data_IF_902988231471
#
_entry.id   IF_902988231471
#
_cell.length_a   1.000
_cell.length_b   1.000
_cell.length_c   1.000
_cell.angle_alpha   90.00
_cell.angle_beta   90.00
_cell.angle_gamma   90.00
#
_symmetry.space_group_name_H-M   'P 1'
#
loop_
_entity.id
_entity.type
_entity.pdbx_description
1 polymer ?
#
# COMPACT_ATOMS: atom_id res chain seq x y z
N UNK A 1 13.50 14.93 0.49
CA UNK A 1 13.41 14.61 1.79
C UNK A 1 13.91 13.09 1.96
N UNK A 2 14.64 12.49 2.70
CA UNK A 2 15.15 11.60 3.29
C UNK A 2 14.47 10.09 3.18
N UNK A 3 14.73 9.03 2.47
CA UNK A 3 13.43 7.90 2.81
C UNK A 3 13.51 7.67 4.13
N UNK A 4 14.33 7.91 5.20
CA UNK A 4 14.35 7.72 6.58
C UNK A 4 13.10 7.68 7.14
N UNK A 5 12.58 9.24 6.66
CA UNK A 5 10.79 9.98 6.94
C UNK A 5 10.20 9.14 6.81
N UNK A 6 10.11 8.14 6.11
CA UNK A 6 8.84 7.36 5.43
C UNK A 6 8.65 6.08 6.23
N UNK A 7 7.45 5.72 6.28
CA UNK A 7 7.33 3.99 7.32
C UNK A 7 6.50 3.60 5.74
N UNK A 8 7.19 2.52 5.22
CA UNK A 8 6.74 1.12 3.75
C UNK A 8 5.75 0.78 4.54
N UNK A 9 4.53 0.24 3.77
CA UNK A 9 3.21 0.05 3.89
C UNK A 9 3.05 -1.04 2.93
N UNK A 10 3.15 -1.11 1.84
CA UNK A 10 3.68 -2.51 0.69
C UNK A 10 2.67 -1.67 -0.35
N UNK A 11 2.34 -2.81 -1.02
CA UNK A 11 1.01 -2.22 -2.05
C UNK A 11 0.57 -1.83 -1.78
N UNK A 12 -0.22 -0.70 -2.79
CA UNK A 12 -1.17 0.48 -2.32
C UNK A 12 -2.55 0.05 -2.79
N UNK A 13 -2.90 -1.21 -2.24
CA UNK A 13 -4.13 -1.91 -1.89
C UNK A 13 -5.30 -1.47 -1.18
N UNK A 14 -4.28 -0.20 0.10
CA UNK A 14 -5.32 -0.27 0.95
C UNK A 14 -6.90 1.24 0.18
N UNK A 15 -6.57 1.24 -1.20
CA UNK A 15 -7.21 1.94 -2.01
C UNK A 15 -8.19 1.19 -2.65
N UNK A 16 -8.13 0.55 -2.44
CA UNK A 16 -9.18 -0.86 -3.05
C UNK A 16 -9.66 -1.33 -2.26
N UNK A 17 -10.31 -1.02 -0.86
CA UNK A 17 -10.66 -1.68 0.33
C UNK A 17 -12.21 -2.15 -0.52
N UNK A 18 -12.73 -3.70 -0.16
CA UNK A 18 -14.16 -3.91 -0.27
C UNK A 18 -14.93 -3.18 0.56
N UNK A 19 -16.19 -3.37 -0.14
CA UNK A 19 -17.51 -2.59 0.69
C UNK A 19 -17.62 -3.75 1.88
N UNK A 20 -18.45 -3.23 3.01
CA UNK A 20 -18.84 -3.49 4.13
C UNK A 20 -19.33 -4.73 4.07
N UNK A 21 -20.03 -4.84 3.47
CA UNK A 21 -20.85 -6.16 2.73
C UNK A 21 -20.82 -7.01 1.36
N UNK A 22 -19.57 -6.83 1.33
CA UNK A 22 -18.49 -7.53 0.05
C UNK A 22 -18.27 -9.24 0.67
N UNK A 23 -18.35 -10.06 0.74
CA UNK A 23 -18.61 -11.32 0.30
C UNK A 23 -17.12 -11.87 1.07
N UNK A 24 -17.10 -12.71 1.68
CA UNK A 24 -16.15 -13.18 2.86
C UNK A 24 -14.53 -13.54 2.03
N UNK A 25 -15.25 -13.82 0.84
CA UNK A 25 -13.74 -14.18 -0.30
C UNK A 25 -12.91 -12.56 -0.48
N UNK A 26 -14.03 -11.62 -1.19
CA UNK A 26 -13.16 -10.56 -1.61
C UNK A 26 -12.48 -9.66 -0.18
N UNK A 27 -12.78 -9.98 0.67
CA UNK A 27 -12.70 -9.42 2.19
C UNK A 27 -11.05 -10.28 2.46
N UNK A 28 -10.93 -12.03 2.31
CA UNK A 28 -10.13 -12.79 2.77
C UNK A 28 -8.57 -12.74 1.69
N UNK A 29 -9.38 -12.23 0.51
CA UNK A 29 -8.18 -12.07 -0.75
C UNK A 29 -7.43 -10.21 0.11
N UNK A 30 -8.26 -9.19 0.25
CA UNK A 30 -7.87 -7.85 0.42
C UNK A 30 -6.87 -8.10 1.99
N UNK A 31 -7.42 -8.92 2.63
CA UNK A 31 -6.53 -9.11 3.69
C UNK A 31 -4.93 -9.53 4.01
N UNK A 32 -4.99 -10.63 2.75
CA UNK A 32 -3.64 -11.47 3.22
C UNK A 32 -3.35 -12.06 1.57
N UNK A 33 -3.68 -11.58 0.43
CA UNK A 33 -2.91 -11.65 -0.81
C UNK A 33 -2.67 -10.23 -1.24
N UNK A 34 -1.29 -10.15 -1.80
CA UNK A 34 -0.53 -8.81 -2.36
C UNK A 34 0.38 -9.38 -3.75
N UNK A 35 0.34 -8.46 -4.64
CA UNK A 35 1.30 -8.91 -5.69
C UNK A 35 2.85 -8.15 -5.34
N UNK A 36 3.86 -9.22 -5.84
CA UNK A 36 4.89 -9.19 -5.23
C UNK A 36 5.70 -9.23 -6.71
N UNK A 37 5.37 -8.72 -7.95
CA UNK A 37 6.73 -8.72 -8.70
C UNK A 37 8.08 -8.23 -8.69
N UNK A 38 8.61 -8.34 -9.42
CA UNK A 38 10.13 -8.07 -9.68
C UNK A 38 9.80 -7.04 -10.92
N UNK A 39 10.20 -6.08 -10.85
CA UNK A 39 10.17 -4.65 -11.62
C UNK A 39 9.28 -3.63 -11.61
N UNK A 40 7.94 -3.02 -11.72
CA UNK A 40 7.23 -1.48 -11.42
C UNK A 40 6.80 -2.04 -10.62
N UNK A 41 6.46 -1.32 -9.58
CA UNK A 41 5.30 -1.41 -8.24
C UNK A 41 4.44 -0.28 -7.58
N UNK A 42 3.83 0.14 -7.45
CA UNK A 42 2.83 1.21 -6.89
C UNK A 42 2.65 1.10 -5.50
N UNK A 43 3.12 1.26 -4.62
CA UNK A 43 3.43 1.41 -2.91
C UNK A 43 2.99 2.25 -2.48
N UNK A 44 2.38 2.41 -1.46
CA UNK A 44 2.11 3.36 -0.12
C UNK A 44 2.98 3.28 0.87
N UNK A 45 3.31 4.91 1.23
CA UNK A 45 4.35 4.89 1.93
C UNK A 45 3.99 6.41 3.16
N UNK A 46 3.72 6.52 4.00
CA UNK A 46 3.02 7.39 5.35
C UNK A 46 4.78 8.04 5.59
N UNK A 47 4.28 9.71 5.67
CA UNK A 47 5.55 10.91 5.72
C UNK A 47 5.64 10.65 7.78
N UNK A 48 5.78 9.84 7.89
CA UNK A 48 6.09 9.76 9.73
C UNK A 48 6.57 11.17 10.18
N UNK A 49 7.83 10.97 9.99
CA UNK A 49 8.56 12.33 10.56
C UNK A 49 8.54 13.49 9.88
N UNK A 50 7.20 14.36 9.14
CA UNK A 50 7.34 15.36 8.40
C UNK A 50 5.42 15.64 8.31
N UNK A 51 4.74 15.63 7.18
CA UNK A 51 3.63 16.00 7.20
C UNK A 51 2.43 15.20 7.07
N UNK A 52 2.83 13.45 7.63
CA UNK A 52 1.81 13.05 8.39
C UNK A 52 0.85 12.29 7.09
N UNK A 53 1.20 12.54 5.64
CA UNK A 53 0.84 12.53 4.55
C UNK A 53 0.95 10.95 4.11
N UNK A 54 -0.52 10.70 3.06
CA UNK A 54 0.09 8.93 2.78
C UNK A 54 0.30 9.84 1.18
N UNK A 55 0.89 8.52 0.78
CA UNK A 55 1.66 8.47 -0.53
C UNK A 55 1.69 7.46 -1.45
N UNK A 56 1.32 7.66 -2.92
CA UNK A 56 1.17 6.46 -3.46
C UNK A 56 2.59 6.58 -4.33
N UNK A 57 3.80 5.98 -4.39
CA UNK A 57 4.99 5.93 -4.65
C UNK A 57 5.37 4.96 -5.93
N UNK A 58 5.51 5.31 -7.17
CA UNK A 58 5.76 4.46 -8.45
C UNK A 58 7.68 3.96 -8.29
N UNK A 59 7.90 2.88 -8.65
CA UNK A 59 8.94 2.10 -7.96
C UNK A 59 8.96 0.88 -8.90
N UNK A 60 10.63 0.86 -9.35
CA UNK A 60 11.46 -0.11 -9.85
C UNK A 60 12.03 -1.33 -8.62
N UNK A 61 11.42 -2.62 -8.52
CA UNK A 61 11.71 -3.16 -7.47
C UNK A 61 12.48 -4.24 -7.68
#
# INVERSE_FOLDING_TARGET
>A
RDRREFYYRGAALALTRPDPEASGGDWEDYVHLRENPAGVVRDLWYHETGCSAWLVVTRNT
#
